data_IF_262375532860
#
_entry.id   IF_262375532860
#
_cell.length_a   1.000
_cell.length_b   1.000
_cell.length_c   1.000
_cell.angle_alpha   90.00
_cell.angle_beta   90.00
_cell.angle_gamma   90.00
#
_symmetry.space_group_name_H-M   'P 1'
#
loop_
_entity.id
_entity.type
_entity.pdbx_description
1 polymer ?
#
# COMPACT_ATOMS: atom_id res chain seq x y z
N UNK A 1 0.70 22.76 24.49
CA UNK A 1 1.24 21.68 23.97
C UNK A 1 2.48 22.38 22.65
N UNK A 2 3.75 22.16 23.36
CA UNK A 2 4.45 22.64 22.43
C UNK A 2 5.02 21.96 20.69
N UNK A 3 5.10 22.62 20.15
CA UNK A 3 5.70 22.18 18.19
C UNK A 3 6.06 20.68 18.24
N UNK A 4 6.76 20.12 18.94
CA UNK A 4 6.98 18.71 19.13
C UNK A 4 6.07 17.79 19.42
N UNK A 5 5.45 18.01 20.78
CA UNK A 5 4.06 17.35 20.61
C UNK A 5 3.24 17.47 20.02
N UNK A 6 2.86 18.82 18.94
CA UNK A 6 1.54 18.83 17.92
C UNK A 6 2.27 18.03 16.58
N UNK A 7 3.76 17.99 16.67
CA UNK A 7 4.32 17.12 15.34
C UNK A 7 4.13 15.26 15.60
N UNK A 8 4.53 15.43 16.98
CA UNK A 8 4.22 13.73 16.99
C UNK A 8 2.99 13.14 17.12
N UNK A 9 2.14 13.90 17.56
CA UNK A 9 0.62 13.58 17.41
C UNK A 9 0.42 13.91 16.24
N UNK A 10 0.28 15.00 15.41
CA UNK A 10 0.06 14.68 13.88
C UNK A 10 0.19 13.38 13.26
N UNK A 11 1.58 13.15 13.47
CA UNK A 11 2.09 12.34 12.85
C UNK A 11 1.34 10.80 12.82
N UNK A 12 1.35 10.29 14.35
CA UNK A 12 0.67 9.25 14.87
C UNK A 12 -0.60 9.08 14.39
N UNK A 13 -1.23 10.50 14.35
CA UNK A 13 -2.74 10.89 13.98
C UNK A 13 -2.99 10.37 12.42
N UNK A 14 -1.78 10.58 11.51
CA UNK A 14 -2.04 10.65 10.18
C UNK A 14 -2.16 8.86 9.85
N UNK A 15 -1.32 8.34 10.94
CA UNK A 15 -0.99 6.69 10.54
C UNK A 15 -2.08 6.23 10.50
N UNK A 16 -2.63 6.45 11.59
CA UNK A 16 -3.95 5.88 12.32
C UNK A 16 -5.16 6.33 11.36
N UNK A 17 -4.98 7.38 10.93
CA UNK A 17 -6.07 7.68 9.90
C UNK A 17 -6.14 7.12 8.21
N UNK A 18 -4.95 6.74 7.80
CA UNK A 18 -4.35 6.17 6.91
C UNK A 18 -5.03 4.21 7.03
N UNK A 19 -4.31 3.65 8.11
CA UNK A 19 -5.31 2.81 8.41
C UNK A 19 -6.38 2.40 8.94
N UNK A 20 -7.27 3.43 9.27
CA UNK A 20 -8.78 3.33 9.27
C UNK A 20 -9.26 3.51 8.39
N UNK A 21 -8.87 4.02 7.25
CA UNK A 21 -9.46 4.33 5.78
C UNK A 21 -9.00 3.19 4.80
N UNK A 22 -8.07 2.73 5.08
CA UNK A 22 -7.89 1.42 4.68
C UNK A 22 -8.82 0.14 4.98
N UNK A 23 -8.87 -0.09 6.22
CA UNK A 23 -9.80 -1.07 6.86
C UNK A 23 -11.15 -0.91 6.24
N UNK A 24 -11.59 0.34 6.30
CA UNK A 24 -13.01 0.50 5.71
C UNK A 24 -13.05 0.05 3.86
N UNK A 25 -11.73 0.59 3.83
CA UNK A 25 -11.61 0.63 1.95
C UNK A 25 -11.43 -1.09 1.75
N UNK A 26 -10.98 -2.12 3.02
CA UNK A 26 -11.27 -3.69 2.68
C UNK A 26 -12.46 -4.15 3.10
N UNK A 27 -12.66 -3.59 3.82
CA UNK A 27 -14.46 -3.96 4.54
C UNK A 27 -15.33 -3.53 3.15
N UNK A 28 -15.50 -2.66 2.32
CA UNK A 28 -16.49 -2.21 0.96
C UNK A 28 -16.32 -2.74 0.23
N UNK A 29 -15.12 -3.25 -0.09
CA UNK A 29 -14.57 -4.24 -1.13
C UNK A 29 -14.67 -5.47 -0.93
N UNK A 30 -14.65 -5.74 0.17
CA UNK A 30 -15.31 -7.55 0.33
C UNK A 30 -16.52 -7.97 -0.33
N UNK A 31 -17.06 -7.25 -0.70
CA UNK A 31 -18.54 -8.08 -1.31
C UNK A 31 -18.19 -8.73 -2.64
N UNK A 32 -17.39 -8.96 -2.86
CA UNK A 32 -16.81 -9.64 -4.34
C UNK A 32 -15.52 -10.37 -3.68
N UNK A 33 -15.38 -11.73 -4.51
CA UNK A 33 -14.08 -12.39 -4.67
C UNK A 33 -13.23 -11.41 -5.53
N UNK A 34 -11.80 -11.39 -5.00
CA UNK A 34 -11.12 -10.78 -5.96
C UNK A 34 -9.94 -11.96 -6.39
N UNK A 35 -10.39 -12.05 -7.79
CA UNK A 35 -9.02 -12.91 -7.98
C UNK A 35 -7.51 -12.18 -8.45
N UNK A 36 -6.72 -12.42 -7.85
CA UNK A 36 -5.65 -11.42 -7.34
C UNK A 36 -4.49 -13.00 -8.37
N UNK A 37 -4.15 -12.30 -8.62
CA UNK A 37 -2.64 -13.47 -9.65
C UNK A 37 -1.75 -14.48 -8.39
N UNK A 38 -1.81 -14.39 -7.49
CA UNK A 38 -1.03 -14.97 -6.72
C UNK A 38 -1.59 -15.68 -5.30
N UNK A 39 -2.37 -14.90 -4.84
CA UNK A 39 -3.75 -15.42 -4.30
C UNK A 39 -5.16 -14.98 -4.32
N UNK A 40 -6.47 -15.46 -3.10
CA UNK A 40 -7.38 -14.84 -3.10
C UNK A 40 -7.95 -14.47 -2.15
N UNK A 41 -8.84 -13.17 -1.66
CA UNK A 41 -9.21 -12.50 -0.61
C UNK A 41 -10.67 -13.62 -0.41
N UNK A 42 -10.70 -14.20 1.22
CA UNK A 42 -11.82 -14.48 1.70
C UNK A 42 -12.52 -13.30 2.39
N UNK A 43 -13.37 -13.42 2.40
CA UNK A 43 -14.18 -12.18 2.86
C UNK A 43 -14.72 -13.38 4.30
N UNK A 44 -14.03 -13.77 5.54
CA UNK A 44 -14.96 -14.19 6.66
C UNK A 44 -15.06 -13.59 7.75
N UNK A 45 -15.43 -12.13 7.18
CA UNK A 45 -16.44 -10.97 8.28
C UNK A 45 -17.65 -11.02 7.78
N UNK A 46 -18.65 -11.64 8.59
CA UNK A 46 -20.12 -11.35 8.16
C UNK A 46 -20.34 -10.13 8.07
N UNK A 47 -21.91 -9.86 7.54
CA UNK A 47 -22.20 -8.03 7.43
C UNK A 47 -22.35 -7.84 8.67
N UNK A 48 -22.84 -7.90 9.47
CA UNK A 48 -23.23 -7.71 10.95
C UNK A 48 -22.02 -7.00 11.90
N UNK A 49 -20.35 -7.71 11.50
CA UNK A 49 -19.20 -7.80 12.13
C UNK A 49 -18.64 -6.44 10.99
N UNK A 50 -18.80 -6.82 9.94
CA UNK A 50 -18.11 -5.62 8.89
C UNK A 50 -19.29 -4.09 9.69
N UNK A 51 -20.62 -4.15 10.04
CA UNK A 51 -21.14 -3.15 10.13
C UNK A 51 -20.72 -2.32 11.27
N UNK A 52 -20.70 -3.22 12.26
CA UNK A 52 -19.81 -2.68 13.79
C UNK A 52 -18.63 -1.84 13.27
N UNK A 53 -17.67 -2.70 12.56
CA UNK A 53 -16.17 -2.16 12.23
C UNK A 53 -15.88 -1.16 11.50
N UNK A 54 -16.95 -0.95 10.47
CA UNK A 54 -17.05 0.43 9.71
C UNK A 54 -18.05 1.45 10.61
N UNK A 55 -18.81 1.27 11.26
CA UNK A 55 -19.11 2.11 12.64
C UNK A 55 -18.59 2.91 13.57
N UNK A 56 -17.58 1.44 14.01
CA UNK A 56 -16.27 1.99 14.85
C UNK A 56 -14.95 2.88 14.34
N UNK A 57 -15.04 2.64 13.02
CA UNK A 57 -13.98 3.39 12.28
C UNK A 57 -14.68 4.96 11.87
N UNK A 58 -15.70 4.95 11.61
CA UNK A 58 -16.54 5.92 11.53
C UNK A 58 -16.48 7.34 12.67
N UNK A 59 -16.39 6.18 14.08
CA UNK A 59 -16.65 7.19 15.21
C UNK A 59 -15.04 7.53 15.65
N UNK A 60 -14.15 6.72 15.34
CA UNK A 60 -12.55 7.18 15.37
C UNK A 60 -12.04 8.08 14.74
N UNK A 61 -12.59 8.12 13.20
CA UNK A 61 -12.19 9.34 12.17
C UNK A 61 -12.89 10.57 12.64
N UNK A 62 -14.00 10.81 13.10
CA UNK A 62 -14.98 12.29 13.79
C UNK A 62 -13.86 12.52 15.09
N UNK A 63 -13.78 11.47 15.85
CA UNK A 63 -12.60 11.93 17.35
C UNK A 63 -10.92 12.35 16.68
N UNK A 64 -10.33 11.53 15.56
CA UNK A 64 -9.35 12.18 14.82
C UNK A 64 -9.26 13.56 14.54
N UNK A 65 -10.44 14.06 13.96
CA UNK A 65 -11.01 15.49 13.28
C UNK A 65 -11.25 16.48 14.25
N UNK A 66 -11.90 15.98 15.55
CA UNK A 66 -12.27 16.65 17.12
C UNK A 66 -10.61 17.35 17.40
N UNK A 67 -9.81 16.34 17.55
CA UNK A 67 -8.41 16.44 18.49
C UNK A 67 -7.79 17.17 17.23
N UNK A 68 -7.69 16.78 15.92
CA UNK A 68 -7.03 17.85 15.33
C UNK A 68 -7.85 19.42 14.87
N UNK A 69 -8.55 19.90 15.24
CA UNK A 69 -9.38 20.92 15.13
C UNK A 69 -9.21 21.38 17.01
N UNK A 70 -8.86 20.76 17.68
CA UNK A 70 -8.89 21.13 19.35
C UNK A 70 -7.43 21.29 19.69
N UNK A 71 -6.97 20.85 19.16
CA UNK A 71 -5.00 21.14 18.99
C UNK A 71 -4.36 21.90 18.02
N UNK A 72 -5.36 22.66 17.01
CA UNK A 72 -4.71 23.02 15.79
C UNK A 72 -4.22 22.35 15.11
N UNK A 73 -3.66 21.09 14.32
CA UNK A 73 -2.82 20.35 13.69
C UNK A 73 -3.11 21.06 12.47
N UNK A 74 -2.17 21.19 12.24
CA UNK A 74 -2.08 21.38 10.50
C UNK A 74 -2.40 20.14 9.59
N UNK A 75 -2.93 20.28 8.18
CA UNK A 75 -3.15 19.66 7.35
C UNK A 75 -1.72 19.17 6.75
N UNK A 76 -1.07 18.14 6.05
CA UNK A 76 -0.08 17.54 5.46
C UNK A 76 -0.58 17.43 4.23
N UNK A 77 -0.17 18.33 3.35
CA UNK A 77 -0.53 17.95 2.11
C UNK A 77 0.74 16.36 1.64
N UNK A 78 0.00 15.30 0.92
CA UNK A 78 0.86 14.38 0.27
C UNK A 78 0.20 14.60 -1.31
N UNK A 79 1.63 14.23 -2.10
CA UNK A 79 1.45 13.82 -3.75
C UNK A 79 1.45 13.00 -4.18
N UNK A 80 0.05 12.55 -4.52
CA UNK A 80 0.15 11.27 -5.26
C UNK A 80 1.11 10.79 -6.73
N UNK A 81 1.32 11.75 -7.01
CA UNK A 81 2.60 11.46 -8.07
C UNK A 81 3.74 10.67 -7.12
N UNK A 82 4.03 11.82 -6.21
CA UNK A 82 5.42 11.12 -5.09
C UNK A 82 5.20 9.92 -4.55
N UNK A 83 3.71 9.36 -4.15
CA UNK A 83 3.53 8.49 -3.79
C UNK A 83 3.26 7.42 -4.73
N UNK A 84 2.76 6.97 -5.85
CA UNK A 84 2.75 6.66 -6.99
C UNK A 84 4.34 6.20 -7.73
N UNK A 85 5.16 7.56 -7.68
CA UNK A 85 6.48 7.33 -8.03
C UNK A 85 7.40 6.06 -7.14
N UNK A 86 6.86 6.03 -5.64
CA UNK A 86 7.65 5.68 -4.44
C UNK A 86 7.25 4.00 -4.70
N UNK A 87 5.90 4.02 -4.95
CA UNK A 87 5.45 2.18 -5.28
C UNK A 87 6.04 2.14 -6.24
N UNK A 88 6.44 2.45 -7.62
CA UNK A 88 6.73 2.25 -8.91
C UNK A 88 8.05 1.66 -8.69
N UNK A 89 8.99 2.54 -8.19
CA UNK A 89 10.70 2.56 -7.31
C UNK A 89 10.44 1.11 -6.65
N UNK A 90 9.66 1.22 -5.83
CA UNK A 90 9.53 -0.45 -4.64
C UNK A 90 9.17 -1.62 -5.79
N UNK A 91 8.11 -1.89 -6.47
CA UNK A 91 8.34 -2.46 -7.61
C UNK A 91 9.80 -2.81 -8.90
N UNK A 92 9.70 -1.87 -9.33
CA UNK A 92 11.58 -1.59 -10.04
C UNK A 92 12.24 -2.31 -9.58
N UNK A 93 12.88 -2.35 -8.24
CA UNK A 93 13.59 -2.72 -7.31
C UNK A 93 13.23 -4.18 -6.74
N UNK A 94 12.31 -4.80 -6.83
CA UNK A 94 11.87 -6.23 -6.66
C UNK A 94 11.70 -6.94 -7.96
N UNK A 95 11.27 -6.26 -8.95
CA UNK A 95 11.69 -7.00 -10.14
C UNK A 95 13.13 -7.12 -10.28
N UNK A 96 13.77 -6.37 -10.10
CA UNK A 96 15.74 -6.47 -10.58
C UNK A 96 16.26 -7.49 -9.57
N UNK A 97 15.90 -7.36 -8.37
CA UNK A 97 16.20 -8.77 -7.45
C UNK A 97 15.80 -10.10 -7.86
N UNK A 98 13.96 -9.86 -8.49
CA UNK A 98 14.06 -11.74 -9.49
C UNK A 98 14.80 -11.74 -10.72
N UNK A 99 15.81 -11.08 -10.87
CA UNK A 99 16.42 -11.45 -12.35
C UNK A 99 17.18 -12.69 -12.09
N UNK A 100 17.29 -13.68 -13.20
CA UNK A 100 17.65 -14.78 -12.69
C UNK A 100 19.49 -14.63 -12.44
N UNK A 101 20.65 -13.47 -12.64
CA UNK A 101 21.58 -13.52 -12.50
C UNK A 101 21.80 -13.25 -11.06
N UNK A 102 19.98 -12.28 -10.11
CA UNK A 102 20.38 -11.90 -8.91
C UNK A 102 19.98 -12.99 -8.13
N UNK A 103 19.38 -14.27 -7.80
CA UNK A 103 18.16 -15.27 -7.54
C UNK A 103 19.12 -16.17 -6.84
N UNK A 104 20.13 -16.01 -7.06
CA UNK A 104 21.44 -17.10 -6.22
C UNK A 104 21.04 -17.37 -4.83
N UNK A 105 21.19 -16.40 -4.12
CA UNK A 105 20.75 -16.59 -3.05
C UNK A 105 19.92 -17.82 -2.51
N UNK A 106 18.59 -17.97 -3.39
CA UNK A 106 17.63 -19.16 -3.45
C UNK A 106 18.08 -20.43 -4.36
N UNK A 107 19.45 -20.59 -3.79
CA UNK A 107 19.82 -21.70 -4.85
C UNK A 107 20.07 -21.52 -6.26
N UNK A 108 20.82 -22.66 -7.06
CA UNK A 108 21.01 -22.28 -8.17
C UNK A 108 19.76 -22.73 -9.27
N UNK A 109 19.49 -21.79 -10.36
CA UNK A 109 18.80 -21.84 -11.31
C UNK A 109 19.19 -22.90 -12.45
N UNK A 110 18.53 -23.74 -12.47
CA UNK A 110 18.95 -24.43 -14.39
C UNK A 110 18.99 -23.53 -15.50
N UNK A 111 20.07 -23.83 -16.38
CA UNK A 111 20.01 -23.22 -18.03
C UNK A 111 18.36 -22.48 -18.10
N UNK A 112 17.90 -23.62 -18.44
CA UNK A 112 15.74 -23.77 -18.66
C UNK A 112 15.18 -22.86 -18.03
N UNK A 113 15.31 -22.53 -16.38
CA UNK A 113 14.76 -21.53 -15.48
C UNK A 113 15.38 -20.33 -16.37
N UNK A 114 16.01 -20.24 -16.35
CA UNK A 114 16.94 -18.50 -16.32
C UNK A 114 16.21 -18.20 -17.90
N UNK A 115 16.40 -18.86 -18.84
CA UNK A 115 15.88 -19.10 -20.42
C UNK A 115 14.04 -18.42 -19.78
N UNK A 116 13.57 -19.23 -19.12
CA UNK A 116 12.02 -19.16 -18.97
C UNK A 116 12.22 -17.36 -18.24
N UNK A 117 12.64 -17.32 -16.98
CA UNK A 117 12.60 -15.81 -16.68
C UNK A 117 12.89 -14.73 -16.55
N UNK A 118 13.94 -14.43 -17.54
CA UNK A 118 14.59 -13.44 -17.98
C UNK A 118 13.25 -12.94 -18.98
N UNK A 119 12.80 -13.26 -20.03
CA UNK A 119 12.14 -12.58 -20.83
C UNK A 119 10.78 -11.96 -20.15
N UNK A 120 10.66 -12.60 -18.89
CA UNK A 120 9.13 -12.54 -18.38
C UNK A 120 9.63 -11.22 -16.89
N UNK A 121 10.62 -11.52 -16.67
CA UNK A 121 10.92 -9.85 -15.84
C UNK A 121 11.07 -9.05 -16.47
N UNK A 122 11.70 -9.00 -17.79
CA UNK A 122 12.81 -7.81 -18.78
C UNK A 122 11.43 -7.48 -19.00
N UNK A 123 10.12 -8.60 -19.96
CA UNK A 123 8.84 -7.25 -20.15
C UNK A 123 8.37 -6.67 -19.11
N UNK A 124 8.05 -7.13 -17.39
CA UNK A 124 7.71 -6.42 -16.34
C UNK A 124 8.51 -5.01 -16.07
N UNK A 125 9.81 -5.04 -16.32
CA UNK A 125 10.77 -4.40 -16.34
C UNK A 125 10.36 -2.69 -17.28
N UNK A 126 10.24 -3.33 -18.59
CA UNK A 126 9.86 -2.59 -19.32
C UNK A 126 8.69 -1.39 -19.18
N UNK A 127 7.61 -2.16 -18.50
CA UNK A 127 6.36 -1.72 -18.14
C UNK A 127 6.20 -0.82 -17.31
N UNK A 128 6.99 -1.02 -16.07
CA UNK A 128 7.04 -0.48 -14.53
C UNK A 128 7.79 0.98 -15.03
N UNK A 129 8.90 0.84 -16.33
CA UNK A 129 9.70 1.75 -16.71
C UNK A 129 9.13 2.83 -17.72
N UNK A 130 7.82 2.18 -18.18
CA UNK A 130 6.87 3.05 -19.20
C UNK A 130 6.20 4.07 -18.24
N UNK A 131 5.67 3.01 -17.08
CA UNK A 131 5.06 3.76 -16.04
C UNK A 131 5.94 5.07 -15.52
N UNK A 132 7.07 4.88 -15.13
CA UNK A 132 8.00 5.56 -14.20
C UNK A 132 8.27 6.86 -15.55
N UNK A 133 8.15 6.37 -16.86
CA UNK A 133 8.19 7.85 -17.80
C UNK A 133 7.13 8.71 -17.70
N UNK A 134 6.11 8.25 -18.15
CA UNK A 134 4.67 8.99 -18.14
C UNK A 134 4.34 10.36 -16.35
N UNK A 135 5.53 10.01 -15.20
CA UNK A 135 5.57 11.09 -14.31
C UNK A 135 6.60 11.94 -14.17
N UNK A 136 7.62 11.93 -15.21
CA UNK A 136 8.63 13.17 -15.64
C UNK A 136 8.25 13.67 -16.60
#
# INVERSE_FOLDING_TARGET
MDDNHKRALSTSLLIIEKDLRNIAGELQRAGGTRDTIFYSKVNDIDQMKATRILSGVQSMLQEIKRVKEEAELGTRKESIEKEVYSLLIEIWTLLEDLRPERLTAYGPLTEKDKELLRPQIQGLLRMVNDMLSALR
#
